data_IF_680127580838
#
_entry.id   IF_680127580838
#
_cell.length_a   1.000
_cell.length_b   1.000
_cell.length_c   1.000
_cell.angle_alpha   90.00
_cell.angle_beta   90.00
_cell.angle_gamma   90.00
#
_symmetry.space_group_name_H-M   'P 1'
#
loop_
_entity.id
_entity.type
_entity.pdbx_description
1 polymer ?
#
# COMPACT_ATOMS: atom_id res chain seq x y z
N UNK A 1 5.25 -15.56 -7.41
CA UNK A 1 4.57 -13.79 -7.23
C UNK A 1 4.55 -13.47 -5.90
N UNK A 2 5.20 -12.36 -5.08
CA UNK A 2 4.86 -11.92 -3.86
C UNK A 2 4.41 -10.70 -4.30
N UNK A 3 3.39 -10.47 -2.78
CA UNK A 3 2.68 -9.39 -2.78
C UNK A 3 2.56 -8.77 -1.12
N UNK A 4 2.93 -7.33 -1.55
CA UNK A 4 3.06 -6.82 -0.36
C UNK A 4 1.66 -6.18 -0.27
N UNK A 5 1.34 -6.08 1.27
CA UNK A 5 -0.57 -5.28 1.31
C UNK A 5 0.05 -4.47 2.46
N UNK A 6 -0.45 -2.71 2.34
CA UNK A 6 -0.43 -1.97 2.94
C UNK A 6 -1.39 -1.48 3.64
N UNK A 7 -1.86 -1.80 4.70
CA UNK A 7 -3.39 -1.25 5.79
C UNK A 7 -3.28 -0.11 6.49
N UNK A 8 -4.34 0.21 6.14
CA UNK A 8 -4.69 1.89 6.63
C UNK A 8 -5.74 1.11 7.73
N UNK A 9 -5.76 1.28 9.17
CA UNK A 9 -6.72 1.43 9.77
C UNK A 9 -7.63 2.65 10.00
N UNK A 10 -8.26 2.47 10.67
CA UNK A 10 -9.34 3.46 10.84
C UNK A 10 -9.06 3.54 12.17
N UNK A 11 -9.22 4.81 12.72
CA UNK A 11 -8.74 5.34 14.49
C UNK A 11 -9.60 6.62 14.09
N UNK A 12 -10.11 6.88 15.70
CA UNK A 12 -10.90 8.21 16.11
C UNK A 12 -9.59 9.55 15.44
N UNK A 13 -10.50 10.17 14.50
CA UNK A 13 -9.64 11.40 14.31
C UNK A 13 -8.84 11.14 13.03
N UNK A 14 -8.31 10.16 12.67
CA UNK A 14 -7.71 9.86 11.72
C UNK A 14 -7.96 10.92 10.04
N UNK A 15 -6.77 10.97 9.49
CA UNK A 15 -7.21 11.66 8.52
C UNK A 15 -6.68 10.84 6.88
N UNK A 16 -7.18 11.16 5.97
CA UNK A 16 -6.87 10.18 4.96
C UNK A 16 -7.18 11.23 3.42
N UNK A 17 -5.71 11.81 2.58
CA UNK A 17 -6.02 12.42 1.68
C UNK A 17 -6.07 11.37 0.58
N UNK A 18 -7.64 11.28 0.19
CA UNK A 18 -7.61 10.35 -1.02
C UNK A 18 -6.87 10.37 -2.63
N UNK A 19 -7.10 12.08 -2.47
CA UNK A 19 -6.89 12.35 -3.98
C UNK A 19 -5.08 12.10 -3.74
N UNK A 20 -4.53 12.73 -3.10
CA UNK A 20 -3.05 12.45 -3.09
C UNK A 20 -2.41 11.47 -2.91
N UNK A 21 -3.40 10.30 -2.25
CA UNK A 21 -2.90 8.60 -2.28
C UNK A 21 -2.82 8.38 -3.84
N UNK A 22 -3.66 8.43 -4.65
CA UNK A 22 -4.58 8.36 -6.06
C UNK A 22 -3.42 9.26 -7.24
N UNK A 23 -3.41 9.97 -7.22
CA UNK A 23 -2.44 10.78 -7.99
C UNK A 23 -0.89 11.05 -7.51
N UNK A 24 -0.38 10.91 -6.31
CA UNK A 24 0.88 10.98 -6.27
C UNK A 24 1.73 9.98 -5.45
N UNK A 25 0.65 9.22 -4.66
CA UNK A 25 1.56 7.81 -3.60
C UNK A 25 1.65 6.85 -5.13
N UNK A 26 0.92 6.47 -4.87
CA UNK A 26 0.67 5.28 -5.57
C UNK A 26 1.34 5.24 -7.04
N UNK A 27 1.83 6.69 -8.09
CA UNK A 27 2.63 6.47 -9.34
C UNK A 27 3.55 6.43 -8.78
N UNK A 28 3.94 7.03 -7.76
CA UNK A 28 5.85 6.86 -6.98
C UNK A 28 5.98 5.78 -6.64
N UNK A 29 5.46 5.47 -6.27
CA UNK A 29 5.70 3.68 -5.75
C UNK A 29 5.84 2.48 -7.23
N UNK A 30 5.22 3.11 -8.13
CA UNK A 30 5.13 2.49 -9.47
C UNK A 30 6.42 3.04 -10.19
N UNK A 31 6.75 4.05 -10.30
CA UNK A 31 7.69 4.80 -10.91
C UNK A 31 9.44 4.34 -10.06
N UNK A 32 9.12 4.43 -8.89
CA UNK A 32 10.51 3.90 -7.84
C UNK A 32 10.25 2.88 -8.30
N UNK A 33 9.58 1.49 -8.02
CA UNK A 33 9.45 0.09 -7.88
C UNK A 33 9.73 -0.68 -8.97
N UNK A 34 8.82 -0.19 -9.95
CA UNK A 34 8.77 -0.68 -11.86
C UNK A 34 9.82 -1.26 -12.35
N UNK A 35 11.13 -0.50 -12.24
CA UNK A 35 12.48 -1.13 -12.50
C UNK A 35 13.17 -2.22 -11.49
N UNK A 36 12.53 -2.23 -10.38
CA UNK A 36 12.89 -3.15 -10.01
C UNK A 36 11.98 -4.68 -9.17
N UNK A 37 10.91 -5.18 -10.11
CA UNK A 37 10.04 -6.16 -9.78
C UNK A 37 8.82 -5.62 -9.43
N UNK A 38 8.68 -4.82 -9.39
CA UNK A 38 6.98 -4.32 -8.78
C UNK A 38 6.33 -4.92 -10.66
N UNK A 39 5.32 -6.07 -10.38
CA UNK A 39 4.52 -5.96 -11.63
C UNK A 39 3.14 -4.80 -11.86
N UNK A 40 2.62 -5.24 -10.61
CA UNK A 40 1.44 -4.28 -10.96
C UNK A 40 1.08 -3.82 -9.43
N UNK A 41 -0.04 -2.82 -9.14
CA UNK A 41 -0.71 -2.46 -7.79
C UNK A 41 -1.95 -2.07 -7.72
N UNK A 42 -2.46 -1.86 -7.04
CA UNK A 42 -3.75 -1.42 -6.67
C UNK A 42 -4.17 -0.74 -5.57
N UNK A 43 -5.55 -0.13 -5.38
CA UNK A 43 -5.85 0.37 -4.06
C UNK A 43 -7.25 -0.13 -4.11
N UNK A 44 -7.52 -0.88 -2.57
CA UNK A 44 -9.05 -0.61 -2.12
C UNK A 44 -9.41 0.39 -1.34
N UNK A 45 -10.22 1.35 -1.43
CA UNK A 45 -10.94 2.22 -0.48
C UNK A 45 -11.97 1.87 0.03
N UNK A 46 -11.97 2.10 1.52
CA UNK A 46 -12.58 1.42 2.60
C UNK A 46 -13.97 1.93 2.31
N UNK A 47 -15.23 1.53 2.34
CA UNK A 47 -16.77 1.99 1.99
C UNK A 47 -17.62 2.35 3.50
N UNK A 48 -17.99 0.31 3.35
CA UNK A 48 -18.25 0.24 4.35
C UNK A 48 -18.23 -1.65 5.43
N UNK A 49 -18.04 -1.55 6.20
CA UNK A 49 -18.46 -2.87 6.92
C UNK A 49 -19.39 -3.72 6.22
N UNK A 50 -19.88 -5.06 6.13
CA UNK A 50 -21.04 -5.78 5.52
C UNK A 50 -22.21 -5.77 6.09
N UNK A 51 -22.10 -5.33 7.51
CA UNK A 51 -23.55 -5.17 8.39
C UNK A 51 -23.85 -3.47 8.42
N UNK A 52 -23.29 -2.50 7.08
CA UNK A 52 -23.67 -1.15 6.87
C UNK A 52 -22.29 0.12 7.82
N UNK A 53 -21.59 -0.52 8.75
CA UNK A 53 -21.01 0.44 9.58
C UNK A 53 -19.82 1.02 9.22
N UNK A 54 -18.75 1.62 9.80
CA UNK A 54 -17.65 2.09 8.74
C UNK A 54 -17.00 0.90 8.79
N UNK A 55 -16.29 0.82 7.60
CA UNK A 55 -15.11 0.02 7.14
C UNK A 55 -14.10 -0.16 8.39
N UNK A 56 -13.08 -1.26 8.86
CA UNK A 56 -12.51 -1.12 9.56
C UNK A 56 -11.27 -0.30 8.85
N UNK A 57 -11.04 -0.17 7.88
CA UNK A 57 -9.87 0.24 7.42
C UNK A 57 -9.65 1.31 6.29
N UNK A 58 -9.31 2.36 6.47
CA UNK A 58 -8.91 3.34 5.24
C UNK A 58 -9.15 3.32 4.22
N UNK A 59 -8.00 2.17 3.86
CA UNK A 59 -7.41 1.81 2.40
C UNK A 59 -6.89 0.66 2.81
N UNK A 60 -6.23 -0.06 1.34
CA UNK A 60 -5.51 -1.43 1.61
C UNK A 60 -5.06 -1.06 0.05
N UNK A 61 -3.45 -1.00 0.11
CA UNK A 61 -2.79 -0.87 -0.73
C UNK A 61 -2.10 -1.86 -1.23
N UNK A 62 -2.40 -2.66 -2.61
CA UNK A 62 -1.45 -4.35 -2.60
C UNK A 62 -1.02 -3.77 -3.89
N UNK A 63 0.78 -4.53 -3.79
CA UNK A 63 1.27 -4.61 -4.47
C UNK A 63 1.85 -6.01 -5.08
N UNK A 64 2.15 -6.23 -6.85
CA UNK A 64 2.55 -7.37 -7.06
C UNK A 64 4.55 -7.08 -7.25
N UNK A 65 5.33 -7.97 -6.74
CA UNK A 65 6.48 -8.62 -7.12
C UNK A 65 6.46 -9.25 -7.91
N UNK A 66 7.12 -9.56 -8.70
CA UNK A 66 7.55 -11.04 -10.06
C UNK A 66 8.41 -12.35 -9.06
N UNK A 67 8.81 -11.77 -7.39
CA UNK A 67 9.19 -12.27 -6.52
C UNK A 67 9.54 -12.04 -5.20
N UNK A 68 9.73 -12.98 -4.08
CA UNK A 68 9.82 -12.53 -3.07
C UNK A 68 11.03 -12.12 -2.70
N UNK A 69 12.03 -12.33 -3.71
CA UNK A 69 13.32 -11.65 -3.24
C UNK A 69 13.33 -10.25 -4.20
N UNK A 70 13.07 -9.77 -5.12
CA UNK A 70 12.44 -8.63 -5.85
C UNK A 70 11.81 -7.57 -4.70
N UNK A 71 10.33 -8.49 -3.87
CA UNK A 71 9.73 -7.65 -2.55
C UNK A 71 11.03 -7.21 -1.77
N UNK A 72 11.48 -7.74 -1.11
CA UNK A 72 12.42 -7.68 -0.20
C UNK A 72 13.41 -7.09 -0.60
N UNK A 73 14.27 -6.93 -1.98
CA UNK A 73 15.06 -5.73 -2.37
C UNK A 73 14.49 -4.35 -2.44
N UNK A 74 13.48 -3.69 -2.36
CA UNK A 74 12.36 -2.88 -2.58
C UNK A 74 12.25 -2.78 -1.23
N UNK A 75 11.99 -3.33 -0.24
CA UNK A 75 11.80 -2.67 0.78
C UNK A 75 13.15 -2.56 1.75
N UNK A 76 14.16 -3.18 1.15
CA UNK A 76 15.13 -2.42 2.02
C UNK A 76 16.41 -1.78 0.71
N UNK A 77 15.86 -1.38 -0.45
CA UNK A 77 17.30 -0.41 -0.89
C UNK A 77 17.03 0.79 -0.97
N UNK A 78 16.95 1.25 -2.17
CA UNK A 78 17.49 2.90 -2.27
C UNK A 78 16.07 3.77 -2.04
N UNK A 79 14.87 3.03 -2.79
CA UNK A 79 13.49 3.82 -2.70
C UNK A 79 12.98 3.97 -1.72
N UNK A 80 13.17 2.69 -0.34
CA UNK A 80 12.15 2.13 0.04
C UNK A 80 12.01 3.93 0.93
N UNK A 81 12.87 4.35 1.52
CA UNK A 81 12.62 5.75 2.50
C UNK A 81 11.81 6.60 1.55
N UNK A 82 11.94 6.61 0.31
CA UNK A 82 11.30 7.63 0.20
C UNK A 82 9.60 7.66 -0.78
N UNK A 83 9.44 5.76 -0.71
CA UNK A 83 7.81 5.94 -0.70
C UNK A 83 7.44 5.65 0.27
N UNK A 84 8.10 4.58 1.60
CA UNK A 84 7.51 4.68 2.80
C UNK A 84 7.48 5.95 3.23
N UNK A 85 8.29 6.42 3.29
CA UNK A 85 8.28 8.27 3.77
C UNK A 85 7.18 9.37 3.02
N UNK A 86 6.84 8.96 1.87
CA UNK A 86 5.18 9.58 1.45
C UNK A 86 4.13 9.55 1.95
N UNK A 87 3.79 8.42 2.66
CA UNK A 87 3.09 8.22 3.28
C UNK A 87 2.06 9.02 4.45
N UNK A 88 3.30 9.69 5.22
CA UNK A 88 3.13 11.00 6.42
C UNK A 88 2.49 12.14 5.75
N UNK A 89 2.68 12.40 3.89
CA UNK A 89 2.08 13.28 3.24
C UNK A 89 0.41 12.95 3.12
N UNK A 90 -0.03 11.82 3.54
CA UNK A 90 -1.67 11.68 2.84
C UNK A 90 -2.31 10.84 4.07
N UNK A 91 -1.45 10.45 5.11
CA UNK A 91 -2.35 9.84 6.27
C UNK A 91 -1.52 10.49 7.64
N UNK A 92 -2.15 10.59 9.04
CA UNK A 92 -1.66 10.37 10.10
C UNK A 92 -1.76 9.10 10.60
N UNK A 93 -2.23 8.07 9.62
CA UNK A 93 -2.37 6.74 10.14
C UNK A 93 -1.05 5.78 10.21
N UNK A 94 -0.44 4.91 11.18
CA UNK A 94 0.52 4.58 10.83
C UNK A 94 0.28 2.97 9.92
N UNK A 95 0.60 2.39 9.01
CA UNK A 95 0.28 1.44 8.02
C UNK A 95 0.62 0.78 8.61
N UNK A 96 -0.12 -0.83 8.71
CA UNK A 96 0.36 -1.85 8.47
C UNK A 96 0.82 -2.80 7.31
N UNK A 97 2.09 -3.07 7.71
CA UNK A 97 2.57 -3.68 6.16
C UNK A 97 2.66 -5.20 6.41
N UNK A 98 2.42 -5.80 5.19
CA UNK A 98 2.89 -7.38 5.24
C UNK A 98 3.23 -8.02 4.23
N UNK A 99 4.33 -8.68 3.85
CA UNK A 99 4.87 -9.74 2.58
C UNK A 99 3.70 -10.84 2.64
N UNK A 100 3.09 -10.95 1.22
CA UNK A 100 1.86 -12.30 1.54
C UNK A 100 2.76 -13.30 0.52
N UNK A 101 2.48 -14.13 0.26
CA UNK A 101 2.11 -14.90 -0.73
C UNK A 101 1.01 -15.48 -0.98
N UNK A 102 0.77 -15.51 -2.73
CA UNK A 102 -0.69 -15.92 -3.17
C UNK A 102 -1.27 -16.81 -3.39
N UNK A 103 -2.47 -17.48 -3.01
CA UNK A 103 -2.81 -18.56 -3.30
C UNK A 103 -4.13 -18.53 -4.21
N UNK A 104 -4.09 -18.71 -5.24
CA UNK A 104 -4.77 -18.65 -6.48
C UNK A 104 -6.03 -20.01 -6.70
N UNK A 105 -7.07 -20.02 -6.34
CA UNK A 105 -8.13 -21.21 -6.56
C UNK A 105 -7.68 -21.63 -7.33
#
# INVERSE_FOLDING_TARGET
MATLSVVYPRAPGATFDYDYYKNQHLPLAGRRWGGSGMVSGEALIGKTSVDGSESPYLAIGILHFESTDALQSALTGEHASEVIGDIRNFTDVQPIIQVNERITP
#
